data_IF_527955016761
#
_entry.id   IF_527955016761
#
_cell.length_a   1.000
_cell.length_b   1.000
_cell.length_c   1.000
_cell.angle_alpha   90.00
_cell.angle_beta   90.00
_cell.angle_gamma   90.00
#
_symmetry.space_group_name_H-M   'P 1'
#
loop_
_entity.id
_entity.type
_entity.pdbx_description
1 polymer ?
#
# COMPACT_ATOMS: atom_id res chain seq x y z
N UNK A 1 -12.93 21.69 73.00
CA UNK A 1 -13.90 21.13 73.38
C UNK A 1 -14.17 20.27 72.40
N UNK A 2 -14.62 18.88 72.32
CA UNK A 2 -14.07 17.59 73.44
C UNK A 2 -13.62 16.68 72.55
N UNK A 3 -12.74 16.03 73.14
CA UNK A 3 -11.89 14.73 72.75
C UNK A 3 -12.95 13.73 72.80
N UNK A 4 -12.46 12.51 71.55
CA UNK A 4 -12.90 10.90 72.31
C UNK A 4 -11.88 10.52 71.43
N UNK A 5 -11.44 9.28 71.04
CA UNK A 5 -10.91 8.47 72.17
C UNK A 5 -10.57 6.89 71.01
N UNK A 6 -9.35 6.56 70.92
CA UNK A 6 -9.23 5.29 70.23
C UNK A 6 -9.17 3.92 71.29
N UNK A 7 -9.56 2.92 71.03
CA UNK A 7 -9.33 1.46 71.61
C UNK A 7 -8.54 0.91 70.79
N UNK A 8 -7.23 0.25 71.61
CA UNK A 8 -6.18 -0.40 70.91
C UNK A 8 -6.49 -1.81 71.13
N UNK A 9 -6.00 -2.75 70.18
CA UNK A 9 -5.76 -4.11 69.75
C UNK A 9 -6.34 -5.18 69.89
N UNK A 10 -6.32 -5.91 68.68
CA UNK A 10 -6.06 -7.07 68.95
C UNK A 10 -4.90 -8.05 67.88
N UNK A 11 -4.65 -9.02 68.62
CA UNK A 11 -3.14 -9.41 68.16
C UNK A 11 -3.96 -10.59 66.68
N UNK A 12 -3.22 -11.06 65.47
CA UNK A 12 -3.43 -11.84 64.67
C UNK A 12 -2.62 -12.91 64.39
N UNK A 13 -2.71 -14.25 64.86
CA UNK A 13 -1.45 -15.40 65.43
C UNK A 13 -1.13 -15.28 63.54
N UNK A 14 0.27 -15.72 63.66
CA UNK A 14 0.06 -15.98 62.03
C UNK A 14 0.47 -17.34 61.45
N UNK A 15 0.11 -17.63 61.03
CA UNK A 15 -0.87 -19.53 60.35
C UNK A 15 0.82 -19.60 59.52
N UNK A 16 1.29 -20.37 59.14
CA UNK A 16 2.80 -20.99 58.62
C UNK A 16 1.92 -21.98 57.57
N UNK A 17 1.72 -21.95 56.23
CA UNK A 17 1.87 -22.89 55.90
C UNK A 17 2.58 -23.05 55.05
N UNK A 18 3.48 -24.45 55.32
CA UNK A 18 4.44 -24.95 54.12
C UNK A 18 3.77 -25.78 53.41
N UNK A 19 4.02 -25.49 52.24
CA UNK A 19 3.42 -25.99 50.69
C UNK A 19 5.03 -26.64 50.44
N UNK A 20 4.78 -27.99 50.70
CA UNK A 20 5.91 -28.84 50.48
C UNK A 20 5.67 -29.09 48.70
N UNK A 21 6.48 -28.73 48.11
CA UNK A 21 6.77 -28.65 46.58
C UNK A 21 7.65 -29.85 46.11
N UNK A 22 6.37 -30.88 45.69
CA UNK A 22 7.01 -31.99 44.87
C UNK A 22 7.49 -31.50 43.46
N UNK A 23 8.76 -32.02 43.47
CA UNK A 23 9.33 -31.84 41.84
C UNK A 23 9.00 -33.21 40.99
N UNK A 24 8.42 -33.11 40.17
CA UNK A 24 8.04 -34.47 39.53
C UNK A 24 9.18 -34.13 38.44
N UNK A 25 10.09 -34.78 37.82
CA UNK A 25 10.89 -34.71 36.78
C UNK A 25 10.61 -35.14 35.87
N UNK A 26 10.04 -34.97 34.87
CA UNK A 26 9.63 -35.36 33.41
C UNK A 26 10.88 -35.09 32.85
N UNK A 27 11.43 -36.86 32.54
CA UNK A 27 12.18 -36.41 31.26
C UNK A 27 11.81 -36.96 30.16
N UNK A 28 11.83 -35.50 29.36
CA UNK A 28 11.09 -35.33 27.70
C UNK A 28 12.69 -35.84 26.92
N UNK A 29 12.34 -37.30 26.45
CA UNK A 29 12.97 -37.97 25.30
C UNK A 29 13.33 -37.30 24.20
N UNK A 30 14.08 -36.69 23.97
CA UNK A 30 14.75 -36.04 22.78
C UNK A 30 14.39 -37.28 21.46
N UNK A 31 13.75 -37.58 20.70
CA UNK A 31 13.71 -38.24 19.50
C UNK A 31 14.09 -37.35 18.68
N UNK A 32 16.15 -37.99 18.14
CA UNK A 32 16.10 -36.55 16.92
C UNK A 32 16.00 -37.96 15.99
N UNK A 33 14.98 -36.99 15.11
CA UNK A 33 15.19 -37.89 13.78
C UNK A 33 16.08 -37.44 12.59
N UNK A 34 16.95 -38.07 12.43
CA UNK A 34 17.71 -37.53 11.36
C UNK A 34 16.89 -38.26 9.79
N UNK A 35 16.68 -37.49 9.10
CA UNK A 35 16.57 -37.58 7.19
C UNK A 35 17.42 -39.04 6.85
N UNK A 36 16.70 -39.88 6.12
CA UNK A 36 17.28 -40.67 5.67
C UNK A 36 18.73 -40.04 4.35
N UNK A 37 19.92 -40.59 4.45
CA UNK A 37 20.86 -40.18 3.30
C UNK A 37 19.97 -40.31 1.99
N UNK A 38 19.85 -39.99 1.16
CA UNK A 38 19.42 -40.24 -0.14
C UNK A 38 20.74 -40.07 -1.31
N UNK A 39 21.41 -40.96 -1.17
CA UNK A 39 22.49 -41.39 -2.40
C UNK A 39 22.06 -41.12 -3.89
N UNK A 40 22.47 -39.57 -4.69
CA UNK A 40 22.05 -39.97 -6.01
C UNK A 40 22.40 -41.05 -6.71
N UNK A 41 20.82 -41.28 -7.66
CA UNK A 41 21.18 -42.16 -8.78
C UNK A 41 21.36 -41.63 -9.68
N UNK A 42 21.93 -41.49 -10.62
CA UNK A 42 22.53 -40.83 -12.01
C UNK A 42 21.61 -41.34 -12.93
N UNK A 43 20.36 -41.06 -13.16
CA UNK A 43 19.61 -41.19 -14.53
C UNK A 43 20.89 -41.73 -16.00
N UNK A 44 20.17 -42.37 -16.69
CA UNK A 44 21.36 -42.47 -17.70
C UNK A 44 20.34 -41.87 -19.04
N UNK A 45 21.36 -41.06 -19.57
CA UNK A 45 21.75 -40.32 -20.71
C UNK A 45 20.60 -40.82 -21.62
N UNK A 46 19.47 -39.85 -22.39
CA UNK A 46 18.74 -39.99 -23.21
C UNK A 46 19.03 -40.33 -24.93
N UNK A 47 18.79 -41.83 -25.48
CA UNK A 47 19.41 -42.00 -26.74
C UNK A 47 18.68 -41.14 -27.71
N UNK A 48 19.63 -40.19 -28.84
CA UNK A 48 19.12 -39.74 -29.78
C UNK A 48 17.58 -40.88 -30.66
N UNK A 49 16.47 -40.29 -30.80
CA UNK A 49 15.80 -40.51 -31.94
C UNK A 49 15.47 -39.97 -32.88
N UNK A 50 15.61 -40.94 -34.17
CA UNK A 50 15.29 -39.81 -35.14
C UNK A 50 14.24 -38.92 -35.95
N UNK A 51 14.47 -37.97 -35.90
CA UNK A 51 12.71 -36.77 -36.02
C UNK A 51 12.57 -36.87 -38.01
N UNK A 52 11.73 -37.55 -37.87
CA UNK A 52 10.86 -37.33 -39.31
C UNK A 52 10.35 -35.78 -39.19
N UNK A 53 10.17 -34.94 -40.19
CA UNK A 53 10.08 -33.69 -40.31
C UNK A 53 8.81 -34.38 -40.92
N UNK A 54 7.58 -34.27 -40.27
CA UNK A 54 5.66 -34.18 -40.83
C UNK A 54 5.59 -32.61 -41.26
N UNK A 55 5.72 -32.05 -42.30
CA UNK A 55 5.06 -30.77 -42.73
C UNK A 55 3.22 -30.99 -42.28
N UNK A 56 2.98 -30.44 -41.33
CA UNK A 56 1.22 -29.69 -41.11
C UNK A 56 1.00 -28.62 -41.08
N UNK A 57 -0.05 -28.33 -42.10
CA UNK A 57 -0.17 -27.08 -42.57
C UNK A 57 -0.65 -25.71 -42.01
N UNK A 58 -0.04 -25.08 -41.89
CA UNK A 58 -0.85 -24.10 -40.88
C UNK A 58 -1.79 -23.60 -40.59
N UNK A 59 -2.95 -24.24 -39.52
CA UNK A 59 -4.37 -23.47 -39.19
C UNK A 59 -4.30 -21.94 -38.63
N UNK A 60 -4.29 -21.14 -39.46
CA UNK A 60 -4.82 -20.36 -39.61
C UNK A 60 -6.07 -19.73 -37.99
N UNK A 61 -5.52 -19.61 -36.66
CA UNK A 61 -6.16 -19.53 -36.09
C UNK A 61 -6.74 -18.09 -35.83
N UNK A 62 -7.97 -17.48 -36.30
CA UNK A 62 -9.31 -16.68 -36.65
C UNK A 62 -9.37 -16.12 -35.04
N UNK A 63 -8.06 -15.44 -35.16
CA UNK A 63 -9.11 -14.42 -33.44
C UNK A 63 -10.05 -13.98 -33.41
N UNK A 64 -10.91 -14.44 -32.95
CA UNK A 64 -12.60 -14.16 -32.75
C UNK A 64 -12.26 -13.20 -31.50
N UNK A 65 -11.96 -11.62 -31.79
CA UNK A 65 -12.45 -10.98 -30.76
C UNK A 65 -13.23 -11.16 -29.84
N UNK A 66 -13.79 -11.42 -29.08
CA UNK A 66 -14.67 -11.14 -28.18
C UNK A 66 -15.23 -10.15 -27.62
N UNK A 67 -16.09 -9.34 -28.83
CA UNK A 67 -16.33 -8.14 -28.41
C UNK A 67 -17.70 -7.98 -26.92
N UNK A 68 -17.27 -7.75 -25.78
CA UNK A 68 -18.06 -7.41 -24.41
C UNK A 68 -18.73 -6.16 -25.39
N UNK A 69 -20.39 -6.49 -25.02
CA UNK A 69 -21.44 -5.51 -24.85
C UNK A 69 -20.94 -4.35 -24.37
N UNK A 70 -20.56 -2.97 -24.96
CA UNK A 70 -20.32 -1.78 -24.23
C UNK A 70 -22.35 -1.11 -23.71
N UNK A 71 -22.35 -1.40 -22.91
CA UNK A 71 -23.67 -0.76 -22.06
C UNK A 71 -23.66 0.20 -21.97
N UNK A 72 -24.43 1.32 -22.42
CA UNK A 72 -24.76 2.60 -22.46
C UNK A 72 -23.96 4.06 -23.17
N UNK A 73 -24.16 4.90 -22.77
CA UNK A 73 -23.29 6.30 -23.29
C UNK A 73 -22.40 5.94 -22.89
N UNK A 74 -21.45 6.32 -23.71
CA UNK A 74 -20.12 6.55 -22.67
C UNK A 74 -19.83 7.90 -22.82
N UNK A 75 -19.69 8.20 -21.22
CA UNK A 75 -19.51 9.20 -20.61
C UNK A 75 -18.11 9.99 -21.27
N UNK A 76 -18.45 11.28 -21.34
CA UNK A 76 -16.67 12.37 -21.81
C UNK A 76 -16.38 12.04 -20.73
N UNK A 77 -15.21 11.30 -20.69
CA UNK A 77 -14.06 10.93 -19.59
C UNK A 77 -13.06 12.21 -19.75
N UNK A 78 -13.11 13.30 -20.76
CA UNK A 78 -12.51 14.45 -20.43
C UNK A 78 -12.77 15.23 -20.19
N UNK A 79 -13.98 15.35 -19.73
CA UNK A 79 -14.80 16.34 -18.79
C UNK A 79 -14.35 16.19 -17.43
N UNK A 80 -14.24 17.44 -16.55
CA UNK A 80 -13.57 17.08 -14.85
C UNK A 80 -15.02 16.85 -14.15
N UNK A 81 -14.19 16.05 -13.40
CA UNK A 81 -15.64 15.78 -11.86
C UNK A 81 -15.64 16.86 -11.73
N UNK A 82 -17.19 17.28 -11.22
CA UNK A 82 -18.45 18.39 -10.80
C UNK A 82 -17.59 18.56 -9.26
N UNK A 83 -17.22 19.74 -8.68
CA UNK A 83 -16.90 19.96 -7.63
C UNK A 83 -15.47 19.35 -7.09
N UNK A 84 -14.66 18.98 -8.52
CA UNK A 84 -13.33 18.69 -7.93
C UNK A 84 -12.36 20.09 -7.92
N UNK A 85 -11.35 20.31 -6.88
CA UNK A 85 -10.89 21.27 -6.79
C UNK A 85 -10.00 21.59 -8.09
N UNK A 86 -9.68 23.10 -8.69
CA UNK A 86 -8.79 22.71 -9.95
C UNK A 86 -7.50 22.74 -9.72
N UNK A 87 -6.38 21.77 -10.88
CA UNK A 87 -5.28 21.45 -11.06
C UNK A 87 -4.82 22.74 -11.43
N UNK A 88 -4.19 23.48 -10.90
CA UNK A 88 -2.94 24.82 -10.71
C UNK A 88 -2.47 25.04 -11.68
N UNK A 89 -1.72 23.52 -12.03
CA UNK A 89 -0.85 23.70 -13.41
C UNK A 89 -1.39 22.34 -14.11
N UNK A 90 -1.86 22.72 -15.22
CA UNK A 90 -2.55 21.48 -16.08
C UNK A 90 -1.05 20.51 -16.40
N UNK A 91 0.01 21.45 -16.81
CA UNK A 91 1.36 20.38 -16.74
C UNK A 91 2.03 19.34 -15.52
N UNK A 92 1.50 19.66 -14.61
CA UNK A 92 1.68 19.23 -13.46
C UNK A 92 0.95 18.84 -11.93
N UNK A 93 0.14 17.84 -11.91
CA UNK A 93 -0.83 17.48 -11.35
C UNK A 93 -0.07 17.36 -10.18
N UNK A 94 0.71 17.35 -9.35
CA UNK A 94 1.50 17.32 -8.13
C UNK A 94 1.75 18.95 -7.48
N UNK A 95 1.39 19.62 -8.75
CA UNK A 95 2.45 21.55 -7.85
C UNK A 95 1.72 21.80 -6.63
N UNK A 96 0.94 21.52 -6.36
CA UNK A 96 0.56 21.32 -4.72
C UNK A 96 1.05 20.72 -3.36
N UNK A 97 1.47 19.52 -4.29
CA UNK A 97 2.67 18.58 -3.33
C UNK A 97 4.15 18.37 -3.41
N UNK A 98 4.07 20.01 -3.94
CA UNK A 98 5.78 20.19 -3.64
C UNK A 98 6.37 20.07 -2.65
N UNK A 99 7.85 20.22 -1.91
CA UNK A 99 8.89 20.29 -1.18
C UNK A 99 7.84 21.42 -0.16
N UNK A 100 7.29 20.86 0.89
CA UNK A 100 6.78 21.73 2.15
C UNK A 100 5.67 22.45 1.70
N UNK A 101 5.14 22.32 0.69
CA UNK A 101 3.90 23.02 0.29
C UNK A 101 2.89 22.17 1.36
N UNK A 102 2.42 22.69 2.28
CA UNK A 102 1.95 21.98 3.30
C UNK A 102 0.39 22.82 3.66
N UNK A 103 -0.37 21.85 3.41
CA UNK A 103 -1.98 22.69 3.99
C UNK A 103 -1.86 23.27 4.84
N UNK A 104 -2.82 24.44 5.60
CA UNK A 104 -3.14 24.80 6.60
C UNK A 104 -3.78 24.22 7.65
N UNK A 105 -4.36 23.03 6.97
CA UNK A 105 -5.18 22.04 7.48
C UNK A 105 -4.08 21.21 8.64
N UNK A 106 -2.83 21.05 8.32
CA UNK A 106 -1.83 20.54 8.92
C UNK A 106 -1.01 21.25 9.85
N UNK A 107 -1.57 22.20 10.01
CA UNK A 107 -0.18 23.53 10.60
C UNK A 107 -0.25 22.91 12.16
N UNK A 108 0.89 22.74 12.59
CA UNK A 108 1.42 22.37 13.72
C UNK A 108 1.11 20.66 14.04
N UNK A 109 1.04 20.23 12.92
CA UNK A 109 1.15 18.46 12.81
C UNK A 109 2.43 18.50 13.46
N UNK A 110 2.81 17.62 14.27
CA UNK A 110 3.93 16.66 14.59
C UNK A 110 4.61 15.76 13.17
N UNK A 111 5.74 15.97 13.11
CA UNK A 111 6.72 15.43 12.16
C UNK A 111 6.41 13.30 12.36
N UNK A 112 5.62 12.97 12.16
CA UNK A 112 5.90 11.34 12.28
C UNK A 112 5.43 10.79 11.17
N UNK A 113 6.26 9.20 11.43
CA UNK A 113 5.88 7.57 10.66
C UNK A 113 5.04 6.83 11.08
N UNK A 114 3.71 6.81 10.23
CA UNK A 114 3.18 5.93 10.92
C UNK A 114 2.97 4.07 9.82
N UNK A 115 3.40 3.52 10.78
CA UNK A 115 4.10 2.03 10.68
C UNK A 115 2.77 1.07 10.41
N UNK A 116 1.94 0.40 9.51
CA UNK A 116 0.74 -0.49 10.23
C UNK A 116 1.58 -1.80 9.85
N UNK A 117 1.85 -2.59 11.13
CA UNK A 117 2.09 -3.86 11.16
C UNK A 117 1.33 -5.46 10.84
N UNK A 118 1.30 -5.25 9.76
CA UNK A 118 0.21 -6.44 9.41
C UNK A 118 0.17 -7.45 10.44
N UNK A 119 0.90 -8.14 10.20
CA UNK A 119 1.28 -9.71 11.03
C UNK A 119 1.15 -9.59 12.34
N UNK A 120 1.46 -8.12 13.55
CA UNK A 120 1.37 -7.66 14.34
C UNK A 120 -0.33 -7.38 14.84
N UNK A 121 -0.73 -7.06 14.22
CA UNK A 121 -1.85 -6.43 14.20
C UNK A 121 -1.83 -4.72 15.11
N UNK A 122 -1.01 -4.37 14.60
CA UNK A 122 -0.74 -3.23 15.70
C UNK A 122 -0.12 -1.62 14.67
N UNK A 123 0.08 -0.53 15.07
CA UNK A 123 0.66 0.38 14.28
C UNK A 123 1.62 0.89 14.90
N UNK A 124 3.25 1.19 14.82
CA UNK A 124 4.10 1.60 15.19
C UNK A 124 4.29 3.22 14.92
N UNK A 125 4.82 4.00 15.86
CA UNK A 125 4.91 5.49 15.53
C UNK A 125 6.19 5.70 16.01
N UNK A 126 6.92 6.22 14.37
CA UNK A 126 8.81 6.49 14.50
C UNK A 126 8.91 8.23 14.28
N UNK A 127 9.50 8.63 15.51
CA UNK A 127 9.94 10.15 15.18
C UNK A 127 11.21 9.80 14.44
N UNK A 128 11.16 11.05 13.01
CA UNK A 128 11.94 10.80 11.95
C UNK A 128 13.11 11.93 12.48
N UNK A 129 13.16 12.84 13.70
CA UNK A 129 14.10 13.32 14.43
C UNK A 129 15.06 13.04 14.94
N UNK A 130 14.75 11.74 16.01
CA UNK A 130 16.01 10.67 16.24
C UNK A 130 15.83 9.37 15.75
N UNK A 131 15.27 9.13 14.80
CA UNK A 131 14.90 7.87 14.04
C UNK A 131 14.82 6.44 15.23
N UNK A 132 13.17 6.71 16.16
CA UNK A 132 13.37 6.03 17.19
C UNK A 132 12.00 5.91 17.35
N UNK A 133 11.00 4.52 17.32
CA UNK A 133 9.64 4.16 17.62
C UNK A 133 9.53 4.66 18.74
N UNK A 134 8.69 5.75 19.10
CA UNK A 134 8.00 6.59 20.22
C UNK A 134 6.50 5.65 20.55
N UNK A 135 5.96 5.29 19.82
CA UNK A 135 4.87 4.19 20.39
C UNK A 135 4.40 3.19 19.37
N UNK A 136 3.42 2.21 20.04
CA UNK A 136 3.17 1.28 19.44
C UNK A 136 1.61 1.33 20.01
N UNK A 137 0.43 0.28 19.12
CA UNK A 137 -0.43 0.34 19.72
C UNK A 137 -1.61 -0.47 18.82
N UNK A 138 -2.47 -1.07 19.65
CA UNK A 138 -3.53 -2.10 18.97
C UNK A 138 -3.94 -1.39 17.93
N UNK A 139 -4.43 -2.51 17.04
CA UNK A 139 -5.77 -1.81 15.71
C UNK A 139 -6.45 -3.27 15.66
N UNK A 140 -7.04 -3.18 14.65
CA UNK A 140 -7.82 -4.73 14.19
C UNK A 140 -6.78 -5.39 13.58
N UNK A 141 -7.70 -6.66 13.55
CA UNK A 141 -6.69 -7.40 12.67
C UNK A 141 -6.26 -7.32 11.60
N UNK A 142 -4.85 -7.49 10.62
CA UNK A 142 -4.14 -7.24 9.52
C UNK A 142 -4.22 -6.26 9.16
N UNK A 143 -3.71 -5.07 10.11
CA UNK A 143 -3.86 -3.54 9.25
C UNK A 143 -2.63 -3.35 7.82
N UNK A 144 -2.91 -3.20 7.40
CA UNK A 144 -2.43 -2.86 5.54
C UNK A 144 -2.23 -1.51 5.39
N UNK A 145 -3.10 0.06 5.05
CA UNK A 145 -2.58 0.65 5.30
C UNK A 145 -2.74 1.99 6.12
N UNK A 146 -1.77 2.92 6.53
CA UNK A 146 -2.49 4.01 7.13
C UNK A 146 -2.61 5.35 6.21
N UNK A 147 -3.90 5.35 6.35
CA UNK A 147 -4.36 6.68 4.91
C UNK A 147 -4.67 8.10 5.53
N UNK A 148 -4.22 9.09 5.25
CA UNK A 148 -4.69 10.07 5.28
C UNK A 148 -5.78 10.89 4.85
N UNK A 149 -7.35 11.27 5.73
CA UNK A 149 -8.59 11.81 5.38
C UNK A 149 -8.16 12.87 4.07
N UNK A 150 -9.50 12.81 3.24
CA UNK A 150 -9.51 13.88 2.53
C UNK A 150 -8.90 14.95 2.39
N UNK A 151 -9.64 15.94 3.79
CA UNK A 151 -9.30 17.09 4.58
C UNK A 151 -8.20 17.21 5.74
N UNK A 152 -6.85 16.05 5.46
CA UNK A 152 -5.85 16.14 5.96
C UNK A 152 -6.10 16.32 7.80
N UNK A 153 -7.18 15.93 8.21
CA UNK A 153 -7.14 15.82 9.93
C UNK A 153 -7.03 14.58 10.37
N UNK A 154 -7.73 13.89 10.02
CA UNK A 154 -7.90 12.62 10.67
C UNK A 154 -6.74 11.34 9.58
N UNK A 155 -6.17 10.08 10.25
CA UNK A 155 -5.87 9.40 9.05
C UNK A 155 -6.09 8.43 9.74
N UNK A 156 -6.62 7.20 9.05
CA UNK A 156 -7.49 5.82 8.69
C UNK A 156 -6.35 4.58 8.85
N UNK A 157 -6.43 3.35 9.52
CA UNK A 157 -5.66 2.44 9.87
C UNK A 157 -6.52 1.37 8.75
N UNK A 158 -6.39 1.02 7.93
CA UNK A 158 -7.23 -0.43 7.28
C UNK A 158 -7.07 -1.53 8.18
N UNK A 159 -8.18 -1.74 8.55
CA UNK A 159 -7.83 -3.17 9.28
C UNK A 159 -8.29 -4.61 8.34
N UNK A 160 -8.05 -4.71 7.48
CA UNK A 160 -8.64 -5.56 6.33
C UNK A 160 -8.75 -6.90 6.84
N UNK A 161 -8.73 -7.65 7.76
CA UNK A 161 -9.52 -9.08 8.33
C UNK A 161 -9.98 -8.53 9.74
N UNK A 162 -10.28 -7.47 10.24
CA UNK A 162 -11.04 -7.18 11.06
C UNK A 162 -12.45 -6.14 10.36
N UNK A 163 -12.64 -5.88 9.34
CA UNK A 163 -13.64 -5.42 8.47
C UNK A 163 -14.29 -4.10 9.18
N UNK A 164 -12.39 -2.98 9.11
CA UNK A 164 -13.10 -1.67 9.89
C UNK A 164 -12.00 -0.80 10.22
N UNK A 165 -12.02 0.21 10.05
CA UNK A 165 -11.11 1.63 10.27
C UNK A 165 -11.08 2.04 11.79
N UNK A 166 -9.24 2.14 11.95
CA UNK A 166 -9.39 2.62 13.14
C UNK A 166 -8.40 4.17 12.52
N UNK A 167 -9.45 4.93 13.47
CA UNK A 167 -9.26 6.76 13.41
C UNK A 167 -7.95 6.95 14.38
N UNK A 168 -6.86 7.76 14.10
CA UNK A 168 -5.86 8.48 14.72
C UNK A 168 -5.80 9.77 14.08
N UNK A 169 -5.69 10.43 15.47
CA UNK A 169 -5.80 11.98 15.89
C UNK A 169 -4.01 12.22 15.67
N UNK A 170 -3.65 12.76 14.56
CA UNK A 170 -2.22 13.24 13.83
C UNK A 170 -1.85 13.90 14.92
N UNK A 171 -2.75 14.85 15.54
CA UNK A 171 -1.75 16.21 16.36
C UNK A 171 -1.02 15.40 17.89
N UNK A 172 -2.04 14.32 18.37
CA UNK A 172 -1.46 13.48 19.34
C UNK A 172 -0.76 12.06 19.02
N UNK A 173 -1.32 11.36 17.73
CA UNK A 173 -0.33 10.36 17.00
C UNK A 173 -1.17 9.11 17.74
N UNK A 174 -2.27 9.25 18.00
CA UNK A 174 -3.09 7.72 19.08
C UNK A 174 -4.37 7.65 18.17
N UNK A 175 -4.93 6.92 18.42
CA UNK A 175 -6.14 5.72 18.04
C UNK A 175 -7.37 7.17 18.42
N UNK A 176 -7.94 7.63 18.00
CA UNK A 176 -9.29 8.65 17.68
C UNK A 176 -10.45 8.00 17.86
N UNK A 177 -11.38 7.73 19.04
CA UNK A 177 -12.72 6.41 18.86
C UNK A 177 -12.64 5.18 18.91
N UNK A 178 -13.88 5.30 18.32
CA UNK A 178 -14.04 3.39 18.09
C UNK A 178 -13.62 3.60 16.81
N UNK A 179 -13.25 1.98 16.19
CA UNK A 179 -12.99 1.49 15.44
C UNK A 179 -14.36 1.61 14.35
N UNK A 180 -13.99 1.79 12.90
CA UNK A 180 -15.35 2.38 11.86
C UNK A 180 -15.88 1.26 11.50
N UNK A 181 -16.94 0.45 11.10
CA UNK A 181 -17.10 -0.91 10.87
C UNK A 181 -17.32 -0.85 8.98
N UNK A 182 -15.95 -0.80 8.35
CA UNK A 182 -16.64 -1.18 6.76
C UNK A 182 -15.77 -2.39 6.54
N UNK A 183 -16.31 -2.87 5.34
CA UNK A 183 -15.75 -4.53 4.48
C UNK A 183 -14.91 -4.38 3.78
N UNK A 184 -13.83 -5.42 4.60
CA UNK A 184 -13.24 -6.03 3.76
C UNK A 184 -11.57 -5.01 3.10
N UNK A 185 -11.94 -3.98 4.36
CA UNK A 185 -10.73 -2.63 3.89
C UNK A 185 -8.99 -3.03 3.62
N UNK A 186 -8.80 -3.56 2.51
CA UNK A 186 -7.23 -3.45 2.21
C UNK A 186 -7.09 -2.41 1.89
N UNK A 187 -7.20 -1.59 1.27
CA UNK A 187 -6.96 -0.23 0.89
C UNK A 187 -8.07 1.01 0.78
N UNK A 188 -7.84 2.29 1.02
CA UNK A 188 -8.74 3.40 0.93
C UNK A 188 -8.25 5.03 0.43
N UNK A 189 -9.36 5.34 -0.59
CA UNK A 189 -9.03 6.37 -1.42
C UNK A 189 -10.28 7.59 -1.16
N UNK A 190 -10.05 8.69 -1.62
CA UNK A 190 -10.93 9.70 -1.83
C UNK A 190 -11.32 10.18 -3.26
N UNK A 191 -12.63 10.28 -3.97
CA UNK A 191 -12.67 10.83 -5.27
C UNK A 191 -12.20 12.01 -5.06
N UNK A 192 -11.68 12.79 -6.18
CA UNK A 192 -11.35 14.30 -6.22
C UNK A 192 -11.80 15.19 -5.78
N UNK A 193 -13.59 15.06 -5.93
CA UNK A 193 -14.08 15.98 -5.63
C UNK A 193 -14.31 15.89 -3.88
N UNK A 194 -13.82 15.18 -3.16
CA UNK A 194 -13.99 14.62 -2.08
C UNK A 194 -15.67 14.19 -1.09
N UNK A 195 -16.56 13.83 -2.46
CA UNK A 195 -17.46 13.60 -2.28
C UNK A 195 -17.80 11.93 -1.38
N UNK A 196 -16.71 10.72 -1.83
CA UNK A 196 -16.71 9.34 -1.77
C UNK A 196 -15.75 9.63 -1.05
N UNK A 197 -15.25 8.60 0.01
CA UNK A 197 -14.74 7.54 0.58
C UNK A 197 -14.52 6.38 0.10
N UNK A 198 -13.69 5.72 -0.90
CA UNK A 198 -13.62 4.55 -1.69
C UNK A 198 -13.03 3.57 -0.38
N UNK A 199 -13.41 2.59 -0.23
CA UNK A 199 -12.95 1.37 0.79
C UNK A 199 -12.86 0.25 -0.61
N UNK A 200 -11.55 0.07 -0.47
CA UNK A 200 -10.98 -1.22 -1.88
C UNK A 200 -11.30 -2.60 -0.85
N UNK A 201 -12.25 -3.32 -1.36
CA UNK A 201 -12.71 -4.58 -0.47
C UNK A 201 -11.73 -5.43 -1.40
N UNK A 202 -10.79 -6.24 -1.15
CA UNK A 202 -9.76 -7.00 -2.18
C UNK A 202 -10.51 -7.98 -2.14
N UNK A 203 -10.84 -9.02 -1.36
CA UNK A 203 -11.64 -10.10 -1.49
C UNK A 203 -12.82 -10.33 -2.05
N UNK A 204 -13.57 -9.24 -1.83
CA UNK A 204 -14.97 -9.56 -2.26
C UNK A 204 -14.85 -8.35 -3.56
N UNK A 205 -13.57 -8.15 -3.99
CA UNK A 205 -13.66 -7.73 -5.23
C UNK A 205 -15.07 -6.64 -5.41
N UNK A 206 -15.19 -5.53 -4.63
CA UNK A 206 -15.99 -4.50 -4.39
C UNK A 206 -15.18 -3.14 -4.64
N UNK A 207 -15.34 -2.22 -4.68
CA UNK A 207 -15.27 -0.71 -4.78
C UNK A 207 -16.60 0.14 -4.14
N UNK A 208 -16.18 -0.03 -2.43
CA UNK A 208 -17.12 0.49 -2.40
C UNK A 208 -17.45 2.44 -1.67
N UNK A 209 -17.75 2.77 -2.47
CA UNK A 209 -18.50 4.74 -2.49
C UNK A 209 -18.74 4.59 -0.85
N UNK A 210 -18.35 5.34 -0.04
CA UNK A 210 -19.48 5.65 1.02
C UNK A 210 -19.23 7.06 1.45
N UNK A 211 -20.30 7.55 2.14
CA UNK A 211 -19.76 8.63 3.07
C UNK A 211 -18.52 9.45 3.79
N UNK A 212 -17.74 10.45 3.09
CA UNK A 212 -16.69 10.22 3.73
C UNK A 212 -16.34 10.93 5.11
N UNK A 213 -17.36 11.22 5.92
CA UNK A 213 -17.50 11.70 7.32
C UNK A 213 -18.03 10.31 8.03
N UNK A 214 -19.01 10.28 7.82
CA UNK A 214 -19.68 9.17 8.11
C UNK A 214 -19.66 7.46 7.95
N UNK A 215 -18.72 7.06 6.42
CA UNK A 215 -18.31 5.92 6.19
C UNK A 215 -19.12 4.99 5.84
N UNK A 216 -20.74 5.71 6.05
CA UNK A 216 -22.13 5.06 5.73
C UNK A 216 -22.14 4.82 4.13
N UNK A 217 -22.40 3.14 3.34
CA UNK A 217 -22.12 2.95 2.21
C UNK A 217 -23.44 3.69 1.13
N UNK A 218 -22.47 4.20 0.23
CA UNK A 218 -23.38 5.12 -0.74
C UNK A 218 -23.75 4.50 -2.28
N UNK A 219 -23.04 3.51 -2.49
CA UNK A 219 -22.97 2.90 -3.52
C UNK A 219 -21.46 1.97 -3.66
N UNK A 220 -22.15 0.91 -4.31
CA UNK A 220 -20.76 -0.72 -4.51
C UNK A 220 -20.59 -0.88 -5.71
N UNK A 221 -19.53 -0.98 -6.43
CA UNK A 221 -19.46 -0.90 -7.76
C UNK A 221 -18.45 -2.40 -7.46
N UNK A 222 -19.19 -4.04 -8.03
CA UNK A 222 -18.81 -5.07 -8.29
C UNK A 222 -17.86 -5.09 -9.09
N UNK A 223 -16.37 -5.23 -8.82
CA UNK A 223 -15.71 -5.90 -10.20
C UNK A 223 -15.20 -6.76 -10.34
N UNK A 224 -14.77 -7.46 -11.81
CA UNK A 224 -14.37 -8.31 -12.15
C UNK A 224 -12.72 -8.31 -12.29
N UNK A 225 -12.35 -8.44 -10.75
CA UNK A 225 -11.32 -7.70 -10.61
C UNK A 225 -10.16 -8.59 -9.16
N UNK A 226 -9.89 -9.78 -9.72
CA UNK A 226 -9.92 -10.32 -8.39
C UNK A 226 -8.46 -9.92 -7.67
N UNK A 227 -8.60 -9.56 -6.39
CA UNK A 227 -7.19 -8.78 -6.19
C UNK A 227 -7.02 -7.67 -6.51
N UNK A 228 -8.32 -6.85 -6.02
CA UNK A 228 -8.70 -5.27 -6.08
C UNK A 228 -7.99 -4.53 -5.38
N UNK A 229 -6.69 -3.85 -5.63
CA UNK A 229 -5.97 -3.37 -4.55
C UNK A 229 -5.83 -1.88 -4.50
N UNK A 230 -4.98 -1.09 -5.77
CA UNK A 230 -4.48 0.01 -5.71
C UNK A 230 -5.26 1.00 -7.01
N UNK A 231 -5.42 2.17 -6.44
CA UNK A 231 -5.85 3.39 -7.19
C UNK A 231 -5.41 4.64 -7.37
N UNK A 232 -5.20 4.87 -8.80
CA UNK A 232 -4.80 6.58 -9.18
C UNK A 232 -6.30 6.78 -9.62
N UNK A 233 -6.49 8.23 -10.01
CA UNK A 233 -7.30 9.10 -10.31
C UNK A 233 -6.51 9.97 -11.73
N UNK A 234 -7.76 9.86 -12.54
CA UNK A 234 -7.28 10.93 -14.26
C UNK A 234 -7.03 12.33 -13.46
N UNK A 235 -6.13 13.16 -14.02
CA UNK A 235 -5.99 14.72 -14.02
C UNK A 235 -7.48 15.10 -14.02
N UNK A 236 -8.14 15.14 -14.61
CA UNK A 236 -9.55 15.71 -14.50
C UNK A 236 -10.51 15.22 -13.27
N UNK A 237 -10.15 13.68 -13.03
CA UNK A 237 -11.19 13.32 -11.62
C UNK A 237 -12.04 12.38 -12.28
N UNK A 238 -12.16 12.41 -13.65
CA UNK A 238 -13.45 12.05 -14.90
C UNK A 238 -13.30 10.52 -14.33
N UNK A 239 -12.10 9.45 -14.04
CA UNK A 239 -12.55 8.33 -13.82
C UNK A 239 -11.25 8.12 -13.03
N UNK A 240 -10.86 6.86 -12.40
CA UNK A 240 -9.87 5.88 -11.32
C UNK A 240 -9.44 4.66 -12.86
N UNK A 241 -8.31 4.24 -12.30
CA UNK A 241 -7.91 3.11 -12.96
C UNK A 241 -7.64 2.27 -11.39
N UNK A 242 -8.37 1.39 -11.40
CA UNK A 242 -7.87 0.31 -10.09
C UNK A 242 -6.99 -1.46 -10.76
N UNK A 243 -6.04 -1.68 -10.46
CA UNK A 243 -5.17 -2.73 -10.20
C UNK A 243 -5.78 -3.66 -9.69
N UNK A 244 -5.71 -5.19 -10.44
CA UNK A 244 -5.99 -6.22 -9.84
C UNK A 244 -5.30 -7.55 -9.76
N UNK A 245 -4.50 -7.40 -8.44
CA UNK A 245 -3.10 -8.24 -8.75
C UNK A 245 -3.54 -9.68 -9.03
N UNK A 246 -4.43 -10.10 -8.50
CA UNK A 246 -4.68 -11.61 -9.05
C UNK A 246 -5.52 -12.03 -10.31
N UNK A 247 -5.95 -10.83 -10.95
CA UNK A 247 -6.72 -10.89 -11.99
C UNK A 247 -5.97 -10.36 -13.24
N UNK A 248 -4.46 -10.24 -13.46
CA UNK A 248 -3.82 -9.96 -14.45
C UNK A 248 -3.98 -8.62 -15.14
N UNK A 249 -4.91 -7.78 -14.75
CA UNK A 249 -5.55 -6.78 -15.37
C UNK A 249 -5.51 -5.28 -14.55
N UNK A 250 -5.85 -4.42 -15.45
CA UNK A 250 -6.60 -3.23 -14.77
C UNK A 250 -8.13 -2.63 -14.96
N UNK A 251 -9.06 -2.21 -14.19
CA UNK A 251 -10.31 -2.08 -14.38
C UNK A 251 -9.97 -0.08 -14.49
N UNK A 252 -10.81 0.08 -15.21
CA UNK A 252 -11.16 1.72 -15.09
C UNK A 252 -12.95 1.92 -14.75
N UNK A 253 -12.82 3.39 -14.06
CA UNK A 253 -14.32 3.31 -13.60
C UNK A 253 -14.64 4.66 -13.43
N UNK A 254 -15.48 4.92 -14.03
CA UNK A 254 -16.50 6.31 -14.39
C UNK A 254 -16.58 6.97 -12.98
N UNK A 255 -16.07 8.25 -12.59
CA UNK A 255 -16.87 8.53 -11.67
C UNK A 255 -17.67 9.61 -11.88
N UNK A 256 -18.18 9.94 -12.91
CA UNK A 256 -19.71 10.56 -13.31
C UNK A 256 -20.69 9.79 -12.82
N UNK A 257 -20.64 8.49 -13.15
CA UNK A 257 -21.46 7.27 -13.43
C UNK A 257 -21.45 6.33 -12.57
N UNK A 258 -20.58 6.18 -11.93
CA UNK A 258 -20.13 4.80 -10.24
C UNK A 258 -20.30 3.88 -11.14
N UNK A 259 -19.64 3.65 -12.78
CA UNK A 259 -19.53 2.59 -13.34
C UNK A 259 -18.58 1.78 -14.07
N UNK A 260 -18.46 1.04 -14.40
CA UNK A 260 -17.42 0.24 -14.97
C UNK A 260 -17.16 0.30 -16.79
N UNK A 261 -15.92 1.41 -16.74
CA UNK A 261 -15.84 1.83 -18.43
C UNK A 261 -15.04 1.08 -18.96
N UNK A 262 -14.21 -0.19 -18.34
CA UNK A 262 -13.41 -0.87 -19.24
C UNK A 262 -12.58 -1.62 -18.82
N UNK A 263 -12.02 -2.59 -19.06
CA UNK A 263 -11.07 -3.25 -18.40
C UNK A 263 -9.65 -3.36 -19.21
N UNK A 264 -8.15 -3.93 -19.14
CA UNK A 264 -7.17 -3.53 -19.41
C UNK A 264 -6.17 -5.24 -19.31
N UNK A 265 -6.32 -5.94 -20.08
CA UNK A 265 -5.37 -7.26 -19.52
C UNK A 265 -4.32 -7.49 -19.66
N UNK A 266 -3.63 -7.69 -19.02
CA UNK A 266 -2.01 -7.71 -18.65
C UNK A 266 -1.81 -9.35 -17.78
N UNK A 267 -1.78 -9.97 -19.56
CA UNK A 267 -1.60 -11.36 -19.05
C UNK A 267 -0.10 -11.63 -18.46
N UNK A 268 -0.36 -12.45 -17.45
CA UNK A 268 1.02 -13.01 -16.77
C UNK A 268 0.97 -12.11 -15.61
N UNK A 269 0.57 -11.31 -15.89
CA UNK A 269 1.16 -9.68 -14.56
C UNK A 269 0.37 -10.15 -13.33
N UNK A 270 0.83 -9.30 -12.42
CA UNK A 270 0.38 -8.96 -10.98
C UNK A 270 0.51 -7.74 -10.62
N UNK A 271 -0.36 -6.92 -11.38
CA UNK A 271 -0.50 -5.67 -11.14
C UNK A 271 -0.45 -5.26 -9.82
N UNK A 272 0.58 -3.92 -9.19
CA UNK A 272 0.71 -3.46 -7.94
C UNK A 272 -0.07 -2.11 -8.05
N UNK A 273 0.87 -1.14 -6.90
CA UNK A 273 0.64 0.53 -7.42
C UNK A 273 0.36 0.77 -8.84
N UNK A 274 0.07 2.18 -8.85
CA UNK A 274 -0.36 2.79 -9.52
C UNK A 274 -0.28 4.44 -9.43
N UNK A 275 0.39 5.18 -10.27
CA UNK A 275 0.83 6.47 -10.50
C UNK A 275 0.44 7.17 -11.42
N UNK A 276 0.10 8.02 -11.54
CA UNK A 276 -0.14 8.76 -13.11
C UNK A 276 0.79 10.28 -13.03
N UNK A 277 1.71 10.14 -14.12
CA UNK A 277 2.83 11.16 -14.59
C UNK A 277 1.68 12.35 -14.57
N UNK A 278 3.12 13.39 -14.08
CA UNK A 278 3.21 14.68 -13.95
C UNK A 278 1.78 15.66 -14.60
N UNK A 279 2.19 15.30 -16.21
CA UNK A 279 1.12 15.74 -17.15
C UNK A 279 -0.04 14.79 -17.29
N UNK A 280 -0.73 14.01 -16.59
CA UNK A 280 -1.92 13.65 -16.75
C UNK A 280 -1.95 12.61 -17.79
N UNK A 281 -0.75 12.13 -18.65
CA UNK A 281 -0.83 11.55 -19.90
C UNK A 281 -0.41 9.95 -19.86
N UNK A 282 0.31 9.22 -18.49
CA UNK A 282 0.83 7.83 -18.65
C UNK A 282 0.66 7.68 -16.95
N UNK A 283 -0.09 6.46 -16.96
CA UNK A 283 -0.40 5.87 -15.72
C UNK A 283 1.08 4.89 -15.52
N UNK A 284 1.61 4.90 -14.88
CA UNK A 284 2.62 3.59 -14.32
C UNK A 284 2.59 2.86 -13.41
N UNK A 285 2.23 1.54 -13.37
CA UNK A 285 1.33 0.46 -12.99
C UNK A 285 3.06 -0.32 -12.64
N UNK A 286 3.09 -0.88 -11.12
CA UNK A 286 4.11 -1.59 -10.46
C UNK A 286 3.67 -3.56 -11.02
N UNK A 287 4.09 -4.19 -11.64
CA UNK A 287 4.13 -5.06 -11.85
C UNK A 287 5.41 -6.34 -11.11
N UNK A 288 4.66 -7.16 -9.83
CA UNK A 288 5.24 -7.88 -9.43
C UNK A 288 6.19 -9.10 -10.31
N UNK A 289 5.58 -9.79 -10.73
CA UNK A 289 5.74 -11.20 -11.80
C UNK A 289 6.18 -11.05 -13.02
N UNK A 290 6.52 -9.43 -13.80
CA UNK A 290 7.28 -9.22 -14.88
C UNK A 290 8.84 -8.26 -14.19
N UNK A 291 8.97 -7.68 -12.67
CA UNK A 291 9.57 -7.07 -12.52
C UNK A 291 9.80 -5.95 -12.88
N UNK A 292 8.54 -5.05 -12.91
CA UNK A 292 8.84 -3.74 -13.67
C UNK A 292 7.70 -2.37 -13.68
N UNK A 293 7.51 -1.90 -14.36
CA UNK A 293 6.46 -1.04 -14.25
C UNK A 293 5.58 -1.05 -15.95
N UNK A 294 4.43 -1.40 -16.41
CA UNK A 294 3.78 -1.10 -17.24
C UNK A 294 3.77 0.48 -17.70
N UNK A 295 3.53 1.49 -18.56
CA UNK A 295 2.72 2.29 -19.07
C UNK A 295 1.31 2.17 -19.78
N UNK A 296 0.73 2.86 -19.05
CA UNK A 296 -0.80 3.05 -19.68
C UNK A 296 -1.09 4.53 -20.26
N UNK A 297 -1.55 4.61 -21.52
CA UNK A 297 -1.98 5.79 -22.24
C UNK A 297 -3.75 5.95 -20.88
N UNK A 298 -3.57 7.43 -20.76
CA UNK A 298 -4.24 7.62 -19.66
C UNK A 298 -5.96 7.97 -20.82
N UNK A 299 -5.74 8.54 -21.99
CA UNK A 299 -6.63 8.39 -22.83
C UNK A 299 -7.07 7.75 -23.48
N UNK A 300 -6.48 7.08 -23.64
CA UNK A 300 -7.06 5.91 -24.87
C UNK A 300 -7.38 3.90 -23.88
N UNK A 301 -6.43 4.40 -22.72
CA UNK A 301 -6.66 3.41 -21.83
C UNK A 301 -5.57 1.84 -22.28
N UNK A 302 -4.73 1.70 -23.13
CA UNK A 302 -3.88 1.04 -23.45
C UNK A 302 -2.98 1.27 -22.92
N UNK A 303 -1.78 0.00 -23.41
CA UNK A 303 -0.55 -0.28 -22.89
C UNK A 303 0.32 0.77 -23.92
N UNK A 304 1.53 1.50 -23.54
CA UNK A 304 2.12 2.41 -24.03
C UNK A 304 3.74 1.78 -23.83
N UNK A 305 3.87 0.98 -23.05
CA UNK A 305 5.41 0.30 -22.88
C UNK A 305 5.49 -0.42 -21.66
N UNK A 306 6.76 -0.94 -21.34
CA UNK A 306 7.06 -1.71 -20.24
C UNK A 306 8.76 -0.41 -19.99
N UNK A 307 9.26 -0.74 -18.73
CA UNK A 307 10.36 -0.50 -18.13
C UNK A 307 10.47 -1.25 -17.13
N UNK A 308 11.70 -2.44 -17.45
CA UNK A 308 12.32 -3.44 -16.41
C UNK A 308 12.89 -3.05 -14.89
N UNK A 309 12.57 -2.88 -14.13
CA UNK A 309 13.11 -2.45 -12.88
C UNK A 309 13.91 -3.37 -11.82
N UNK A 310 12.89 -4.12 -11.66
CA UNK A 310 13.66 -5.23 -10.47
C UNK A 310 12.48 -5.98 -10.00
N UNK A 311 13.03 -7.89 -9.49
CA UNK A 311 11.73 -8.48 -9.18
C UNK A 311 10.80 -8.16 -8.02
N UNK A 312 9.74 -8.24 -7.93
CA UNK A 312 8.44 -7.89 -6.62
C UNK A 312 8.44 -6.46 -7.53
N UNK A 313 8.55 -5.72 -8.10
CA UNK A 313 8.31 -3.96 -8.47
C UNK A 313 6.76 -4.12 -7.57
N UNK A 314 6.38 -2.75 -6.64
CA UNK A 314 5.84 -3.11 -6.26
C UNK A 314 4.85 -1.55 -5.83
N UNK A 315 5.81 -0.71 -4.94
CA UNK A 315 5.16 0.98 -4.60
C UNK A 315 5.42 2.14 -5.50
N UNK A 316 4.68 2.52 -6.08
CA UNK A 316 5.30 4.08 -6.94
C UNK A 316 5.30 5.40 -5.96
N UNK A 317 6.00 6.37 -6.25
CA UNK A 317 6.54 7.06 -5.36
C UNK A 317 6.91 8.61 -6.13
N UNK A 318 5.87 9.65 -6.58
CA UNK A 318 6.85 10.53 -7.04
C UNK A 318 7.46 11.53 -6.32
N UNK A 319 8.83 11.90 -6.95
CA UNK A 319 9.35 13.26 -5.86
C UNK A 319 8.79 14.35 -5.83
N UNK A 320 9.29 15.24 -4.77
CA UNK A 320 8.72 16.80 -4.69
C UNK A 320 9.18 17.31 -5.85
N UNK A 321 9.55 17.34 -6.63
CA UNK A 321 9.49 18.21 -7.73
C UNK A 321 9.13 17.57 -8.84
N UNK A 322 8.20 16.78 -8.78
CA UNK A 322 7.23 15.80 -9.77
C UNK A 322 8.48 15.20 -11.34
N UNK A 323 9.27 15.29 -11.10
CA UNK A 323 10.77 14.56 -11.83
C UNK A 323 10.91 13.47 -12.25
N UNK A 324 11.04 12.65 -11.11
CA UNK A 324 11.61 11.42 -10.73
C UNK A 324 10.26 10.46 -10.34
N UNK A 325 9.93 9.04 -10.25
CA UNK A 325 9.46 8.50 -9.73
C UNK A 325 10.46 7.12 -9.33
N UNK A 326 10.38 6.81 -7.72
CA UNK A 326 10.79 5.64 -7.27
C UNK A 326 10.08 4.80 -7.31
N UNK A 327 10.93 3.75 -7.78
CA UNK A 327 10.09 2.50 -7.99
C UNK A 327 10.79 1.42 -6.86
N UNK A 328 9.92 0.97 -6.27
CA UNK A 328 10.67 -0.24 -4.96
C UNK A 328 10.94 -1.77 -5.84
N UNK A 329 11.50 -2.43 -5.34
CA UNK A 329 11.83 -3.89 -5.90
C UNK A 329 11.97 -4.38 -4.67
N UNK A 330 10.72 -5.04 -4.20
CA UNK A 330 10.62 -5.81 -3.08
C UNK A 330 11.51 -7.01 -3.01
N UNK A 331 11.54 -8.01 -4.37
CA UNK A 331 11.95 -9.18 -4.43
C UNK A 331 13.85 -8.98 -4.36
N UNK A 332 14.27 -8.23 -4.36
CA UNK A 332 16.23 -7.76 -4.25
C UNK A 332 16.67 -6.83 -3.72
N UNK A 333 15.66 -5.83 -3.02
CA UNK A 333 15.99 -4.99 -1.94
C UNK A 333 16.02 -3.62 -2.67
N UNK A 334 15.99 -2.97 -3.66
CA UNK A 334 16.46 -2.04 -4.36
C UNK A 334 15.57 -1.37 -4.63
N UNK A 335 15.74 0.27 -5.06
CA UNK A 335 14.90 1.17 -5.86
C UNK A 335 15.42 1.04 -6.76
N UNK A 336 14.54 1.71 -7.58
CA UNK A 336 14.50 2.27 -9.37
C UNK A 336 14.46 3.63 -9.34
N UNK A 337 14.95 4.38 -10.08
CA UNK A 337 14.73 6.06 -9.71
C UNK A 337 14.53 6.27 -11.29
N UNK A 338 13.16 6.35 -12.13
CA UNK A 338 12.79 6.57 -13.29
C UNK A 338 12.96 7.96 -13.27
N UNK A 339 13.41 8.68 -14.62
CA UNK A 339 12.82 10.37 -14.93
C UNK A 339 11.23 10.32 -15.96
N UNK A 340 10.69 10.74 -15.29
CA UNK A 340 9.10 11.27 -16.28
C UNK A 340 9.39 11.83 -17.59
N UNK A 341 10.43 12.80 -17.43
CA UNK A 341 10.40 13.39 -18.57
C UNK A 341 10.93 12.28 -19.79
N UNK A 342 11.68 11.35 -19.78
CA UNK A 342 12.54 10.73 -20.69
C UNK A 342 11.43 9.14 -20.66
N UNK A 343 10.99 8.86 -19.50
CA UNK A 343 10.89 7.19 -19.02
C UNK A 343 11.94 6.61 -18.78
N UNK A 344 13.03 7.40 -18.80
CA UNK A 344 14.20 5.88 -18.76
C UNK A 344 14.65 5.78 -16.94
N UNK A 345 15.31 4.74 -16.60
CA UNK A 345 15.82 4.41 -15.65
C UNK A 345 17.17 5.36 -15.46
N UNK A 346 17.34 6.63 -14.39
CA UNK A 346 18.71 7.27 -14.06
C UNK A 346 19.24 6.40 -13.18
N UNK A 347 19.13 5.40 -12.28
CA UNK A 347 20.10 4.96 -11.63
C UNK A 347 18.92 3.74 -10.29
N UNK A 348 19.77 2.82 -9.99
CA UNK A 348 18.80 1.89 -9.26
C UNK A 348 19.48 1.59 -7.39
N UNK A 349 18.99 1.94 -6.91
CA UNK A 349 20.16 2.21 -4.95
C UNK A 349 19.61 0.70 -4.58
N UNK A 350 20.55 0.47 -4.03
CA UNK A 350 20.36 -0.77 -3.39
C UNK A 350 20.45 -0.84 -1.73
N UNK A 351 19.80 -1.54 -1.09
CA UNK A 351 19.95 -1.18 0.14
C UNK A 351 21.05 -2.52 0.72
N UNK A 352 21.92 -1.96 1.64
CA UNK A 352 22.82 -2.37 2.23
C UNK A 352 22.58 -3.44 2.81
N UNK A 353 22.98 -4.82 2.12
CA UNK A 353 22.70 -6.14 3.38
C UNK A 353 21.46 -6.64 2.80
N UNK A 354 20.95 -6.34 1.79
CA UNK A 354 19.50 -6.80 0.95
C UNK A 354 18.41 -5.94 1.77
N UNK A 355 17.08 -6.35 1.61
CA UNK A 355 15.94 -6.09 1.82
C UNK A 355 14.86 -6.37 1.08
N UNK A 356 13.56 -5.46 1.53
CA UNK A 356 12.32 -6.07 1.28
C UNK A 356 11.45 -4.81 1.12
N UNK A 357 11.87 -3.51 0.21
CA UNK A 357 10.89 -2.21 -0.14
C UNK A 357 10.08 -2.66 -0.25
N UNK A 358 8.86 -2.27 0.79
CA UNK A 358 7.58 -2.33 -0.08
C UNK A 358 6.70 -1.28 -0.26
N UNK A 359 6.10 -0.70 0.89
CA UNK A 359 5.21 0.46 0.85
C UNK A 359 5.53 1.65 1.56
N UNK A 360 5.91 2.73 0.83
CA UNK A 360 6.03 3.99 1.81
C UNK A 360 5.66 5.49 1.11
N UNK A 361 6.29 6.57 1.54
CA UNK A 361 6.36 8.02 1.14
C UNK A 361 7.41 8.92 1.61
N UNK A 362 7.38 9.97 0.75
CA UNK A 362 8.85 10.71 0.96
C UNK A 362 8.43 11.64 2.04
N UNK A 363 9.35 12.31 2.80
CA UNK A 363 9.31 13.54 3.83
C UNK A 363 8.58 14.50 3.30
N UNK A 364 8.53 15.47 3.99
CA UNK A 364 7.87 16.54 3.46
C UNK A 364 8.43 17.49 2.94
N UNK A 365 9.79 17.77 2.84
CA UNK A 365 10.71 18.91 2.66
C UNK A 365 11.32 17.72 0.99
N UNK A 366 10.74 16.18 0.55
CA UNK A 366 11.47 15.11 -0.10
C UNK A 366 12.85 14.70 0.02
N UNK A 367 13.66 15.06 1.00
CA UNK A 367 14.91 14.67 1.60
C UNK A 367 15.15 13.01 2.11
N UNK A 368 14.28 12.55 2.68
CA UNK A 368 14.07 11.34 2.73
C UNK A 368 12.90 10.39 2.37
N UNK A 369 13.29 9.42 1.67
CA UNK A 369 12.50 8.51 1.37
C UNK A 369 11.94 7.23 2.32
N UNK A 370 11.32 7.03 3.09
CA UNK A 370 10.63 6.73 3.73
C UNK A 370 9.53 5.14 3.64
N UNK A 371 10.34 4.00 3.71
CA UNK A 371 10.04 2.82 3.22
C UNK A 371 9.62 1.47 4.13
N UNK A 372 8.72 0.65 3.83
CA UNK A 372 8.28 -0.62 5.00
C UNK A 372 9.64 -1.36 4.11
N UNK A 373 10.03 -2.13 5.33
CA UNK A 373 10.76 -3.47 5.17
C UNK A 373 9.60 -4.44 5.49
N UNK A 374 8.99 -5.09 4.15
CA UNK A 374 7.64 -5.79 4.79
C UNK A 374 8.21 -7.67 5.39
N UNK A 375 9.32 -7.75 4.78
CA UNK A 375 9.91 -9.26 5.31
C UNK A 375 10.96 -8.98 6.13
N UNK A 376 11.39 -7.97 6.81
CA UNK A 376 12.06 -7.98 7.09
C UNK A 376 12.08 -7.28 9.08
N UNK A 377 11.12 -6.82 9.09
CA UNK A 377 10.04 -6.34 10.23
C UNK A 377 10.82 -5.13 10.21
N UNK A 378 11.32 -4.19 9.27
CA UNK A 378 11.74 -2.89 9.50
C UNK A 378 11.14 -1.44 8.92
N UNK A 379 11.31 -0.52 8.76
CA UNK A 379 11.35 0.90 8.02
C UNK A 379 13.00 1.38 7.80
N UNK A 380 12.91 1.54 6.47
CA UNK A 380 14.10 2.07 6.09
C UNK A 380 14.36 3.56 5.66
N UNK A 381 14.73 4.25 5.86
CA UNK A 381 15.12 5.38 5.41
C UNK A 381 15.80 5.97 4.88
N UNK A 382 16.17 6.56 3.36
CA UNK A 382 16.80 6.70 2.56
C UNK A 382 16.74 7.93 2.20
N UNK A 383 18.09 8.76 1.48
CA UNK A 383 18.01 9.61 1.31
C UNK A 383 18.23 10.09 0.14
N UNK A 384 17.24 11.29 -0.36
CA UNK A 384 16.66 10.79 -2.23
C UNK A 384 17.71 11.85 -2.83
N UNK A 385 18.66 12.34 -2.61
CA UNK A 385 19.84 12.92 -3.59
C UNK A 385 20.86 12.39 -3.74
N UNK A 386 20.98 10.88 -2.79
CA UNK A 386 21.92 9.68 -3.51
C UNK A 386 21.95 8.65 -3.09
N UNK A 387 20.28 8.28 -2.86
CA UNK A 387 20.14 6.85 -2.08
C UNK A 387 20.59 5.59 -1.28
N UNK A 388 21.46 6.65 -0.46
CA UNK A 388 22.35 5.99 1.10
C UNK A 388 20.74 5.56 1.91
N UNK A 389 21.65 4.60 2.66
CA UNK A 389 20.45 4.12 3.63
C UNK A 389 20.75 4.90 4.94
N UNK A 390 20.16 5.97 5.31
CA UNK A 390 20.57 6.87 6.19
C UNK A 390 19.78 6.10 8.12
N UNK A 391 19.02 4.89 8.03
CA UNK A 391 18.42 4.07 9.12
C UNK A 391 18.06 2.77 8.47
N UNK A 392 17.86 2.06 9.31
CA UNK A 392 16.83 0.55 9.68
C UNK A 392 16.58 0.29 10.95
N UNK A 393 15.02 0.10 10.70
CA UNK A 393 14.47 0.53 12.21
C UNK A 393 13.56 -0.48 12.67
N UNK A 394 13.87 -0.90 13.36
CA UNK A 394 13.02 -2.49 14.16
C UNK A 394 11.51 -1.82 14.00
N UNK A 395 10.24 -2.40 13.41
CA UNK A 395 9.33 -2.31 13.66
C UNK A 395 8.56 -3.59 14.21
N UNK A 396 7.14 -3.38 13.74
CA UNK A 396 6.27 -4.73 14.34
C UNK A 396 6.55 -5.39 13.21
N UNK A 397 5.80 -6.84 13.27
CA UNK A 397 5.60 -7.81 11.62
C UNK A 397 5.42 -7.19 10.93
N UNK A 398 5.64 -7.75 9.36
CA UNK A 398 5.07 -7.46 8.38
C UNK A 398 4.67 -5.77 7.93
N UNK A 399 5.74 -4.74 8.15
CA UNK A 399 4.71 -3.59 7.88
C UNK A 399 4.45 -3.15 6.50
N UNK A 400 3.66 -2.68 6.44
CA UNK A 400 2.85 -2.65 5.12
C UNK A 400 3.22 -0.92 4.61
N UNK A 401 1.72 -0.72 4.71
CA UNK A 401 1.77 0.86 3.59
C UNK A 401 1.70 1.83 4.68
N UNK A 402 3.04 2.34 5.18
CA UNK A 402 3.31 3.48 6.54
C UNK A 402 2.98 4.78 5.44
N UNK A 403 2.66 5.73 6.66
CA UNK A 403 1.71 7.20 6.30
C UNK A 403 3.06 8.04 6.64
N UNK A 404 3.81 8.81 6.13
CA UNK A 404 4.49 9.76 6.60
C UNK A 404 3.65 11.20 6.69
N UNK A 405 3.80 11.70 8.10
CA UNK A 405 2.67 12.82 8.19
C UNK A 405 3.33 13.86 9.07
N UNK A 406 3.19 15.06 8.51
CA UNK A 406 2.22 15.45 7.87
C UNK A 406 2.76 15.52 5.94
N UNK A 407 1.70 14.95 5.15
CA UNK A 407 2.48 15.34 3.65
C UNK A 407 2.16 16.83 3.29
N UNK A 408 2.68 17.16 2.02
CA UNK A 408 2.41 18.64 1.29
C UNK A 408 1.36 17.96 0.58
N UNK A 409 0.81 19.34 -0.02
CA UNK A 409 -0.51 18.98 -0.64
C UNK A 409 -1.85 19.78 -0.18
N UNK A 410 -3.10 19.87 -1.02
CA UNK A 410 -4.65 20.65 -0.59
C UNK A 410 -5.33 19.50 0.33
N UNK A 411 -5.73 18.67 -0.43
CA UNK A 411 -6.16 17.32 0.17
C UNK A 411 -5.64 15.79 -0.29
N UNK A 412 -6.16 15.32 0.53
CA UNK A 412 -5.55 13.49 -0.01
C UNK A 412 -6.30 12.64 -0.61
N UNK A 413 -6.30 12.58 -1.66
CA UNK A 413 -6.73 11.07 -2.24
C UNK A 413 -6.62 9.70 -1.73
N UNK A 414 -6.07 10.21 -0.43
CA UNK A 414 -5.55 8.60 0.21
C UNK A 414 -4.46 7.54 -0.35
N UNK A 415 -4.77 5.97 0.06
CA UNK A 415 -3.47 5.60 -0.07
C UNK A 415 -2.27 6.15 1.35
N UNK A 416 -1.14 5.93 0.85
CA UNK A 416 -0.05 6.23 1.87
C UNK A 416 -0.01 7.57 1.65
N UNK A 417 -0.73 8.15 1.36
CA UNK A 417 -0.41 9.78 1.30
C UNK A 417 0.09 9.94 -0.29
N UNK A 418 -1.32 9.72 -1.27
CA UNK A 418 -1.06 10.75 -2.53
C UNK A 418 -2.12 12.08 -1.94
N UNK A 419 -1.41 13.38 -2.87
CA UNK A 419 -2.01 14.41 -2.35
C UNK A 419 -1.84 15.00 -3.43
N UNK A 420 -2.70 16.11 -3.90
CA UNK A 420 -2.79 17.07 -4.73
C UNK A 420 -2.94 18.27 -4.17
#
# INVERSE_FOLDING_TARGET
>A
MSKVGWPTGQRARRLVWTCGVSLTVVAVGLVIFLPPSHTPVSAPAPTPHPSTVRDSPARSASSTAVTWPVAGPVADLSVPLPGMPPVPDPANIYADAGANMLSPAVRGAPYRIYVPDSGGSTVTVINPANLRVIATYHTGLNPQHVVPGYDLRTLYVTNDLANSLTPINPMTGRPAGRNIPVDDPYNMYFTPDGRYAIVVAEARQNLDFRDPHTFALRHRIHVNCAGVDHIDFAATGAYLIATCEFGGRLVRIDLHTLKVAGYLNLPGSAPQDIKLDPAGRIFYVADKNHGGVWLVNAATFRLAGFIPTGPDAHGLYPNRDARLLYVTNRGNGSITVISFATRKILTTWRIPGGGSPDMGNLSPDGTVFWVSGRYNNVVYAIATATGHLLAKIPVGLQPHGLCVWPQPGRYSLGHTGITR
#
